data_IF_921745673898
#
_entry.id   IF_921745673898
#
_cell.length_a   1.000
_cell.length_b   1.000
_cell.length_c   1.000
_cell.angle_alpha   90.00
_cell.angle_beta   90.00
_cell.angle_gamma   90.00
#
_symmetry.space_group_name_H-M   'P 1'
#
loop_
_entity.id
_entity.type
_entity.pdbx_description
1 polymer ?
#
# COMPACT_ATOMS: atom_id res chain seq x y z
N UNK A 1 6.95 17.37 -7.40
CA UNK A 1 6.24 18.64 -7.25
C UNK A 1 4.79 18.11 -6.25
N UNK A 2 3.77 17.36 -6.26
CA UNK A 2 2.68 17.69 -5.60
C UNK A 2 2.89 16.37 -4.04
N UNK A 3 4.22 16.23 -3.66
CA UNK A 3 4.21 15.64 -2.54
C UNK A 3 4.46 16.81 -1.53
N UNK A 4 5.37 17.89 -1.49
CA UNK A 4 5.73 18.49 -0.78
C UNK A 4 4.26 19.60 -0.08
N UNK A 5 3.26 19.96 -1.17
CA UNK A 5 2.60 21.05 -0.73
C UNK A 5 1.69 20.15 0.39
N UNK A 6 1.45 18.56 -0.09
CA UNK A 6 0.82 17.73 0.34
C UNK A 6 1.57 17.42 1.93
N UNK A 7 2.54 17.55 2.46
CA UNK A 7 3.49 17.45 3.71
C UNK A 7 2.68 18.44 4.32
N UNK A 8 2.78 19.83 3.69
CA UNK A 8 2.76 21.10 4.70
C UNK A 8 1.14 21.08 5.16
N UNK A 9 0.09 20.90 4.17
CA UNK A 9 -0.94 19.97 4.45
C UNK A 9 -1.51 19.61 5.88
N UNK A 10 -0.57 17.90 5.95
CA UNK A 10 -0.21 16.77 6.67
C UNK A 10 0.24 17.51 8.22
N UNK A 11 1.38 18.50 7.92
CA UNK A 11 1.54 18.78 9.36
C UNK A 11 3.04 18.17 8.96
N UNK A 12 4.46 19.36 9.11
CA UNK A 12 5.65 18.62 9.07
C UNK A 12 6.42 18.57 10.52
N UNK A 13 7.33 17.56 9.88
CA UNK A 13 8.33 17.52 11.45
C UNK A 13 8.85 18.29 12.03
N UNK A 14 9.45 18.77 12.70
CA UNK A 14 10.36 20.01 13.64
C UNK A 14 11.42 20.06 12.19
N UNK A 15 12.14 20.99 11.69
CA UNK A 15 13.05 20.78 11.24
C UNK A 15 13.21 20.21 9.65
N UNK A 16 11.70 19.74 9.40
CA UNK A 16 11.81 19.35 7.98
C UNK A 16 12.12 20.23 6.90
N UNK A 17 13.24 19.94 6.34
CA UNK A 17 13.72 20.97 4.67
C UNK A 17 13.52 19.89 3.62
N UNK A 18 13.88 20.30 2.61
CA UNK A 18 13.50 20.10 0.93
C UNK A 18 15.40 19.95 1.23
N UNK A 19 16.17 20.57 1.72
CA UNK A 19 17.24 20.94 1.52
C UNK A 19 18.46 19.60 2.43
N UNK A 20 17.39 18.64 2.90
CA UNK A 20 18.00 17.16 3.20
C UNK A 20 17.76 16.64 2.67
N UNK A 21 17.43 16.85 1.20
CA UNK A 21 17.59 15.65 0.24
C UNK A 21 18.30 15.64 -0.68
N UNK A 22 19.37 14.67 -0.72
CA UNK A 22 20.55 14.60 -1.98
C UNK A 22 20.06 14.08 -2.68
N UNK A 23 21.02 14.17 -4.26
CA UNK A 23 20.48 13.12 -5.30
C UNK A 23 22.34 12.59 -5.12
N UNK A 24 22.48 11.31 -5.59
CA UNK A 24 23.69 10.77 -5.55
C UNK A 24 24.15 10.50 -7.61
N UNK A 25 24.73 9.95 -7.72
CA UNK A 25 25.14 9.73 -9.27
C UNK A 25 25.01 8.08 -8.99
N UNK A 26 25.51 7.42 -7.96
CA UNK A 26 25.79 6.06 -7.35
C UNK A 26 25.07 5.43 -6.43
N UNK A 27 24.73 4.17 -6.16
CA UNK A 27 24.32 3.33 -5.21
C UNK A 27 24.75 3.81 -4.00
N UNK A 28 26.58 3.52 -4.21
CA UNK A 28 27.51 3.24 -3.14
C UNK A 28 27.89 5.03 -2.32
N UNK A 29 27.69 5.70 -3.09
CA UNK A 29 27.50 7.28 -2.42
C UNK A 29 25.90 7.39 -1.29
N UNK A 30 25.06 6.67 -1.98
CA UNK A 30 23.67 7.30 -0.82
C UNK A 30 23.88 5.97 -0.16
N UNK A 31 24.60 5.05 0.12
CA UNK A 31 24.04 4.46 1.17
C UNK A 31 25.17 4.38 2.02
N UNK A 32 26.57 4.76 1.53
CA UNK A 32 27.93 5.09 2.45
C UNK A 32 27.59 4.85 4.05
N UNK A 33 26.70 6.21 4.39
CA UNK A 33 26.36 6.32 5.95
C UNK A 33 25.00 6.10 6.32
N UNK A 34 24.17 5.50 5.66
CA UNK A 34 22.76 4.76 5.38
C UNK A 34 22.85 3.68 7.12
N UNK A 35 21.82 4.42 7.60
CA UNK A 35 21.21 3.51 9.05
C UNK A 35 19.82 3.10 8.30
N UNK A 36 19.36 3.23 7.21
CA UNK A 36 18.02 2.65 6.91
C UNK A 36 17.97 2.92 5.09
N UNK A 37 17.23 1.91 4.13
CA UNK A 37 17.80 2.04 2.92
C UNK A 37 16.58 2.05 2.59
N UNK A 38 15.32 2.15 1.83
CA UNK A 38 14.35 1.69 0.80
C UNK A 38 14.53 1.79 -0.46
N UNK A 39 14.32 0.30 -0.89
CA UNK A 39 14.51 0.15 -2.27
C UNK A 39 13.21 0.12 -2.68
N UNK A 40 13.28 1.05 -4.11
CA UNK A 40 12.22 1.43 -4.97
C UNK A 40 12.19 1.14 -6.15
N UNK A 41 13.17 0.23 -6.90
CA UNK A 41 13.11 0.06 -8.52
C UNK A 41 11.92 -0.57 -8.65
N UNK A 42 11.87 -0.94 -10.13
CA UNK A 42 10.83 -1.26 -11.42
C UNK A 42 10.61 -2.70 -10.39
N UNK A 43 9.30 -3.16 -10.69
CA UNK A 43 8.47 -4.43 -10.42
C UNK A 43 9.37 -5.79 -10.86
N UNK A 44 10.68 -5.63 -10.88
CA UNK A 44 11.17 -7.12 -11.80
C UNK A 44 11.78 -7.63 -10.72
N UNK A 45 12.21 -9.04 -10.64
CA UNK A 45 12.62 -9.78 -9.52
C UNK A 45 13.78 -9.55 -10.09
N UNK A 46 14.60 -10.22 -11.25
CA UNK A 46 15.99 -10.67 -11.48
C UNK A 46 17.01 -8.81 -10.84
N UNK A 47 16.06 -7.86 -11.22
CA UNK A 47 16.48 -6.57 -10.91
C UNK A 47 16.83 -6.18 -9.69
N UNK A 48 15.82 -6.86 -8.72
CA UNK A 48 15.71 -6.51 -7.11
C UNK A 48 16.37 -7.27 -6.73
N UNK A 49 16.74 -8.52 -7.41
CA UNK A 49 17.98 -9.57 -6.62
C UNK A 49 19.24 -9.30 -6.59
N UNK A 50 19.49 -8.31 -7.44
CA UNK A 50 20.96 -7.74 -7.94
C UNK A 50 21.36 -6.25 -7.46
N UNK A 51 20.17 -5.68 -7.42
CA UNK A 51 19.80 -4.46 -6.42
C UNK A 51 20.01 -4.90 -5.33
N UNK A 52 19.31 -5.27 -4.40
CA UNK A 52 19.52 -5.61 -2.88
C UNK A 52 20.93 -6.61 -2.83
N UNK A 53 21.38 -7.12 -3.49
CA UNK A 53 23.12 -7.48 -3.01
C UNK A 53 23.81 -6.72 -2.86
N UNK A 54 24.12 -5.90 -4.32
CA UNK A 54 24.22 -4.31 -4.39
C UNK A 54 24.25 -3.60 -3.24
N UNK A 55 23.47 -3.55 -2.90
CA UNK A 55 22.99 -2.47 -1.42
C UNK A 55 23.90 -3.47 -0.56
N UNK A 56 23.21 -4.53 -0.54
CA UNK A 56 24.07 -5.42 1.23
C UNK A 56 25.72 -5.07 0.97
N UNK A 57 26.46 -5.03 -0.06
CA UNK A 57 27.64 -5.44 -0.48
C UNK A 57 28.01 -3.64 0.41
N UNK A 58 27.48 -2.52 -0.33
CA UNK A 58 27.94 -1.06 0.09
C UNK A 58 27.11 -0.75 1.12
N UNK A 59 26.21 -1.04 1.46
CA UNK A 59 25.26 -0.18 2.88
C UNK A 59 26.33 -0.84 4.52
N UNK A 60 26.76 0.12 5.45
CA UNK A 60 27.20 -0.15 6.27
C UNK A 60 26.41 -1.40 7.02
N UNK A 61 27.12 -2.12 7.75
CA UNK A 61 26.80 -3.24 8.82
C UNK A 61 26.13 -3.23 9.43
N UNK A 62 25.12 -3.77 9.64
CA UNK A 62 23.71 -3.27 10.53
C UNK A 62 22.63 -2.62 9.96
N UNK A 63 22.90 -1.96 8.53
CA UNK A 63 22.21 -1.38 7.72
C UNK A 63 20.77 -1.99 8.06
N UNK A 64 19.39 -2.06 7.96
CA UNK A 64 18.52 -2.08 7.62
C UNK A 64 17.95 -2.40 6.16
N UNK A 65 17.90 -2.62 5.02
CA UNK A 65 17.74 -2.74 3.99
C UNK A 65 16.07 -3.28 3.35
N UNK A 66 15.41 -2.19 3.16
CA UNK A 66 13.70 -2.73 2.98
C UNK A 66 13.42 -2.53 1.14
N UNK A 67 12.62 -3.45 0.78
CA UNK A 67 12.07 -3.25 -0.36
C UNK A 67 10.70 -2.60 -0.65
N UNK A 68 10.42 -1.51 -1.68
CA UNK A 68 9.17 -1.72 -1.69
C UNK A 68 7.67 -2.22 -2.70
N UNK A 69 8.76 -3.44 -3.09
CA UNK A 69 7.64 -4.56 -3.88
C UNK A 69 6.39 -4.74 -3.68
N UNK A 70 5.19 -5.28 -4.53
CA UNK A 70 3.99 -4.95 -4.17
C UNK A 70 3.53 -6.18 -4.03
N UNK A 71 4.68 -7.81 -4.32
CA UNK A 71 3.59 -8.98 -4.68
C UNK A 71 5.36 -9.75 -4.46
N UNK A 72 6.46 -9.62 -4.60
CA UNK A 72 7.41 -10.51 -4.15
C UNK A 72 7.76 -10.95 -2.77
N UNK A 73 7.31 -11.98 -2.56
CA UNK A 73 8.19 -12.38 -1.20
C UNK A 73 9.70 -11.76 -0.70
N UNK A 74 10.07 -11.93 0.24
CA UNK A 74 11.68 -11.03 0.11
C UNK A 74 12.48 -12.57 0.37
N UNK A 75 11.79 -13.65 0.58
CA UNK A 75 12.63 -14.70 0.52
C UNK A 75 13.09 -15.53 -1.32
N UNK A 76 12.36 -14.49 -2.15
CA UNK A 76 12.60 -14.65 -3.52
C UNK A 76 13.64 -13.79 -3.88
N UNK A 77 13.54 -12.49 -3.30
CA UNK A 77 14.10 -11.37 -3.73
C UNK A 77 15.88 -11.50 -2.93
N UNK A 78 15.79 -12.04 -1.76
CA UNK A 78 17.03 -11.93 -0.72
C UNK A 78 18.03 -12.71 -1.33
N UNK A 79 17.72 -13.61 -2.74
CA UNK A 79 18.82 -14.77 -2.76
C UNK A 79 19.91 -14.26 -3.17
N UNK A 80 20.64 -13.48 -3.80
CA UNK A 80 21.92 -13.15 -3.84
C UNK A 80 22.95 -12.29 -2.54
N UNK A 81 22.28 -11.92 -1.55
CA UNK A 81 22.40 -11.02 -0.58
C UNK A 81 23.90 -11.85 0.33
N UNK A 82 24.87 -11.27 0.77
CA UNK A 82 25.77 -11.98 1.26
C UNK A 82 25.10 -11.96 3.14
N UNK A 83 24.95 -10.83 3.41
CA UNK A 83 24.06 -10.69 4.54
C UNK A 83 22.33 -10.65 4.21
N UNK A 84 22.07 -11.39 4.36
CA UNK A 84 20.18 -11.52 3.54
C UNK A 84 19.49 -11.51 5.25
N UNK A 85 19.77 -11.14 6.24
CA UNK A 85 19.27 -11.34 7.56
C UNK A 85 18.89 -9.52 7.74
N UNK A 86 19.52 -8.85 7.44
CA UNK A 86 19.17 -7.38 6.97
C UNK A 86 18.08 -7.09 6.06
N UNK A 87 17.49 -7.77 5.53
CA UNK A 87 16.77 -7.34 4.39
C UNK A 87 15.13 -7.75 4.83
N UNK A 88 14.36 -6.75 4.56
CA UNK A 88 13.09 -6.85 4.96
C UNK A 88 11.89 -6.66 3.93
N UNK A 89 11.14 -6.55 3.86
CA UNK A 89 9.80 -6.19 2.85
C UNK A 89 9.39 -4.58 3.72
N UNK A 90 9.27 -3.75 3.40
CA UNK A 90 8.19 -2.72 3.94
C UNK A 90 7.39 -2.14 2.31
N UNK A 91 6.78 -2.71 2.46
CA UNK A 91 5.48 -2.30 1.21
C UNK A 91 4.77 -1.11 1.93
N UNK A 92 4.89 0.48 1.28
CA UNK A 92 3.95 1.53 1.17
C UNK A 92 2.77 1.48 0.61
N UNK A 93 1.67 2.08 0.24
CA UNK A 93 0.91 2.29 -0.37
C UNK A 93 0.93 4.04 -1.20
N UNK A 94 0.45 3.57 -2.42
CA UNK A 94 0.70 4.74 -3.36
C UNK A 94 -0.81 5.49 -3.15
N UNK A 95 -0.61 6.98 -3.02
CA UNK A 95 0.68 8.01 -2.39
C UNK A 95 1.29 7.91 -1.58
N UNK A 96 2.42 7.29 -1.04
CA UNK A 96 3.10 7.06 0.27
C UNK A 96 3.24 7.77 1.34
N UNK A 97 2.93 9.27 0.47
CA UNK A 97 3.28 10.53 1.82
C UNK A 97 1.89 10.41 2.33
N UNK A 98 0.98 10.27 1.33
CA UNK A 98 -0.39 10.52 2.60
C UNK A 98 -1.29 8.90 2.75
N UNK A 99 -1.05 8.17 2.27
CA UNK A 99 -1.27 6.69 2.48
C UNK A 99 -0.54 6.18 4.20
N UNK A 100 -0.84 6.11 5.26
CA UNK A 100 -0.31 5.69 6.45
C UNK A 100 0.39 4.45 6.28
N UNK A 101 -0.37 3.54 5.88
CA UNK A 101 -0.37 1.83 5.81
C UNK A 101 0.93 1.74 5.01
N UNK A 102 2.40 0.88 6.31
CA UNK A 102 3.24 0.22 5.58
C UNK A 102 2.85 -1.75 6.04
N UNK A 103 3.27 -2.10 5.11
CA UNK A 103 2.84 -3.80 5.19
C UNK A 103 4.86 -4.44 5.47
N UNK A 104 4.94 -4.77 6.86
CA UNK A 104 6.23 -5.37 7.26
C UNK A 104 6.53 -6.63 7.70
N UNK A 105 7.47 -7.47 6.21
CA UNK A 105 7.41 -8.79 6.89
C UNK A 105 8.94 -8.98 5.85
N UNK A 106 9.80 -10.15 6.87
CA UNK A 106 10.32 -10.87 6.74
C UNK A 106 10.76 -12.16 5.37
N UNK A 107 11.68 -12.43 5.40
CA UNK A 107 11.80 -13.98 4.13
C UNK A 107 12.76 -14.63 5.28
N UNK A 108 12.79 -16.13 4.37
CA UNK A 108 13.33 -17.15 5.53
C UNK A 108 14.35 -17.16 5.83
N UNK A 109 15.06 -15.76 5.41
CA UNK A 109 16.64 -15.70 5.99
C UNK A 109 17.10 -14.44 6.66
N UNK A 110 16.12 -14.17 6.89
CA UNK A 110 15.69 -12.42 7.33
C UNK A 110 15.55 -12.96 8.91
N UNK A 111 16.60 -11.91 9.45
CA UNK A 111 16.64 -11.50 11.35
C UNK A 111 15.40 -10.80 11.63
N UNK A 112 14.35 -11.55 12.74
CA UNK A 112 13.12 -10.84 13.03
C UNK A 112 13.63 -9.54 13.53
N UNK A 113 15.03 -9.32 14.31
CA UNK A 113 15.23 -8.35 15.01
C UNK A 113 14.97 -7.20 13.86
N UNK A 114 15.77 -7.47 12.42
CA UNK A 114 15.73 -6.07 11.68
C UNK A 114 13.43 -5.95 11.14
N UNK A 115 13.01 -6.97 11.12
CA UNK A 115 11.64 -6.96 11.22
C UNK A 115 11.04 -5.51 11.92
N UNK A 116 11.25 -5.92 13.38
CA UNK A 116 11.36 -5.30 14.29
C UNK A 116 11.64 -3.81 14.49
N UNK A 117 12.74 -4.01 14.03
CA UNK A 117 13.54 -2.52 13.53
C UNK A 117 13.19 -1.89 12.58
N UNK A 118 12.34 -2.46 11.55
CA UNK A 118 11.69 -1.68 10.42
C UNK A 118 10.82 -1.23 10.82
N UNK A 119 9.86 -2.07 11.39
CA UNK A 119 8.06 -1.30 12.02
C UNK A 119 8.25 -0.21 12.71
N UNK A 120 9.22 -0.47 13.78
CA UNK A 120 10.05 1.36 14.58
C UNK A 120 10.37 2.34 13.60
N UNK A 121 11.04 1.93 13.03
CA UNK A 121 11.02 3.11 11.75
C UNK A 121 10.28 3.46 11.27
N UNK A 122 9.17 3.00 10.73
CA UNK A 122 8.12 3.30 9.80
C UNK A 122 6.66 4.49 10.95
N UNK A 123 7.08 3.58 12.38
CA UNK A 123 5.98 4.05 13.39
C UNK A 123 6.61 5.53 13.63
N UNK A 124 7.74 5.72 13.60
CA UNK A 124 8.42 6.92 13.95
C UNK A 124 8.83 7.93 12.82
N UNK A 125 8.53 6.97 11.27
CA UNK A 125 8.23 7.67 10.48
C UNK A 125 6.32 8.79 10.29
N UNK A 126 5.59 8.26 11.08
CA UNK A 126 4.32 8.37 11.21
C UNK A 126 3.90 7.16 10.26
N UNK A 127 3.83 6.60 10.11
CA UNK A 127 2.99 5.33 9.45
C UNK A 127 2.17 4.62 10.44
N UNK A 128 1.00 3.88 10.34
CA UNK A 128 0.42 2.71 10.62
C UNK A 128 0.85 1.28 9.42
N UNK A 129 2.00 0.37 10.47
CA UNK A 129 2.80 -0.63 10.44
C UNK A 129 1.71 -1.91 10.48
N UNK A 130 1.83 -2.53 9.68
CA UNK A 130 1.36 -4.07 10.17
C UNK A 130 2.81 -5.44 10.02
N UNK A 131 3.02 -5.65 11.41
CA UNK A 131 4.53 -6.41 11.25
C UNK A 131 3.60 -7.81 10.83
N UNK A 132 4.00 -8.48 9.68
CA UNK A 132 3.67 -9.91 9.60
C UNK A 132 4.43 -11.06 10.06
N UNK A 133 3.48 -11.95 10.51
CA UNK A 133 4.69 -12.98 10.77
C UNK A 133 4.75 -13.90 10.13
N UNK A 134 4.39 -13.71 8.16
CA UNK A 134 4.93 -14.48 7.66
C UNK A 134 4.65 -13.83 6.20
N UNK A 135 5.23 -14.49 5.02
CA UNK A 135 5.17 -13.77 4.37
C UNK A 135 3.75 -14.35 3.86
N UNK A 136 3.41 -13.57 2.75
CA UNK A 136 1.69 -13.74 2.16
C UNK A 136 2.14 -13.12 0.55
N UNK A 137 1.79 -13.97 -0.19
CA UNK A 137 1.97 -13.25 -1.47
C UNK A 137 1.13 -12.43 -2.28
N UNK A 138 1.58 -11.57 -2.55
CA UNK A 138 0.35 -9.92 -2.80
C UNK A 138 -0.04 -9.85 -1.51
N UNK A 139 0.97 -9.72 -0.28
CA UNK A 139 0.41 -9.22 1.02
C UNK A 139 -0.91 -9.19 2.05
N UNK A 140 -1.34 -8.58 2.44
CA UNK A 140 -2.47 -8.31 3.16
C UNK A 140 -3.47 -7.36 2.06
N UNK A 141 -3.08 -6.15 2.12
CA UNK A 141 -4.24 -5.17 1.75
C UNK A 141 -4.20 -5.01 0.48
N UNK A 142 -2.85 -5.31 -0.76
CA UNK A 142 -3.05 -5.67 -1.77
C UNK A 142 -3.56 -7.19 -2.71
N UNK A 143 -3.95 -7.82 -1.61
CA UNK A 143 -4.70 -9.31 -2.02
C UNK A 143 -6.34 -8.68 -2.13
N UNK A 144 -6.68 -7.84 -1.06
CA UNK A 144 -7.83 -7.36 -1.08
C UNK A 144 -8.34 -6.35 -1.99
N UNK A 145 -7.41 -5.68 -2.55
CA UNK A 145 -7.48 -4.62 -3.58
C UNK A 145 -7.86 -5.56 -5.12
N UNK A 146 -7.12 -6.63 -5.28
CA UNK A 146 -6.98 -7.49 -6.38
C UNK A 146 -8.05 -7.74 -6.29
N UNK A 147 -8.71 -8.44 -5.87
CA UNK A 147 -9.76 -9.43 -5.41
C UNK A 147 -10.86 -8.58 -5.61
N UNK A 148 -11.18 -7.26 -5.41
CA UNK A 148 -12.51 -6.32 -5.66
C UNK A 148 -11.48 -5.74 -7.50
N UNK A 149 -10.82 -5.49 -7.86
CA UNK A 149 -10.50 -5.30 -9.40
C UNK A 149 -10.46 -5.99 -10.27
N UNK A 150 -10.48 -7.22 -9.47
CA UNK A 150 -10.77 -8.79 -10.29
C UNK A 150 -11.66 -8.54 -11.10
N UNK A 151 -12.79 -8.37 -9.92
CA UNK A 151 -14.62 -8.42 -9.81
C UNK A 151 -14.66 -7.43 -11.16
N UNK A 152 -14.13 -6.17 -10.97
CA UNK A 152 -14.24 -5.38 -11.59
C UNK A 152 -13.88 -5.25 -13.30
N UNK A 153 -13.04 -5.81 -13.64
CA UNK A 153 -13.10 -6.24 -14.51
C UNK A 153 -13.74 -7.10 -15.02
N UNK A 154 -14.33 -8.43 -14.66
CA UNK A 154 -14.95 -9.18 -14.99
C UNK A 154 -16.59 -8.41 -15.38
N UNK A 155 -16.91 -7.41 -14.39
CA UNK A 155 -17.97 -6.77 -14.49
C UNK A 155 -18.13 -5.66 -15.89
N UNK A 156 -17.17 -5.20 -16.78
CA UNK A 156 -16.79 -4.42 -17.51
C UNK A 156 -16.94 -5.66 -19.00
N UNK A 157 -16.37 -6.62 -18.81
CA UNK A 157 -16.20 -7.37 -19.67
C UNK A 157 -17.57 -8.23 -20.20
N UNK A 158 -18.31 -8.40 -19.13
CA UNK A 158 -19.70 -8.85 -19.12
C UNK A 158 -20.78 -7.81 -19.43
N UNK A 159 -20.39 -6.42 -19.05
CA UNK A 159 -21.28 -5.46 -19.61
C UNK A 159 -22.54 -5.70 -18.33
N UNK A 160 -22.10 -6.10 -17.46
CA UNK A 160 -22.84 -6.03 -16.18
C UNK A 160 -22.97 -4.22 -15.64
N UNK A 161 -21.81 -3.55 -15.65
CA UNK A 161 -21.38 -2.89 -15.44
C UNK A 161 -20.51 -1.63 -16.22
N UNK A 162 -20.82 -0.12 -16.58
CA UNK A 162 -19.69 0.75 -16.44
C UNK A 162 -18.57 1.20 -15.65
N UNK A 163 -17.71 1.75 -16.12
CA UNK A 163 -16.17 2.14 -15.11
C UNK A 163 -17.36 2.88 -13.61
N UNK A 164 -18.05 4.29 -14.25
CA UNK A 164 -18.69 5.10 -13.41
C UNK A 164 -19.53 4.42 -12.72
N UNK A 165 -20.05 3.32 -12.90
CA UNK A 165 -21.15 2.74 -11.88
C UNK A 165 -20.03 1.90 -11.13
N UNK A 166 -19.66 1.22 -11.49
CA UNK A 166 -18.26 0.46 -10.45
C UNK A 166 -17.84 1.74 -9.70
N UNK A 167 -17.48 2.50 -10.02
CA UNK A 167 -17.08 3.37 -9.08
C UNK A 167 -17.60 3.97 -7.65
N UNK A 168 -18.59 4.58 -8.37
CA UNK A 168 -19.71 5.21 -8.19
C UNK A 168 -19.96 4.05 -6.23
N UNK A 169 -20.23 2.87 -6.87
CA UNK A 169 -20.61 1.45 -6.37
C UNK A 169 -19.96 1.54 -4.72
N UNK A 170 -18.76 1.59 -5.31
CA UNK A 170 -17.49 1.99 -4.10
C UNK A 170 -17.49 3.33 -3.03
N UNK A 171 -17.44 4.36 -3.86
CA UNK A 171 -17.27 5.30 -3.13
C UNK A 171 -18.42 6.06 -2.35
N UNK A 172 -20.09 5.67 -3.40
CA UNK A 172 -20.99 5.99 -2.26
C UNK A 172 -21.59 5.04 -1.60
N UNK A 173 -21.01 3.84 -1.70
CA UNK A 173 -21.36 2.52 -1.27
C UNK A 173 -20.34 2.04 -0.01
N UNK A 174 -19.94 0.79 0.22
CA UNK A 174 -19.07 0.53 1.12
C UNK A 174 -18.12 1.26 1.84
N UNK A 175 -17.19 2.02 0.35
CA UNK A 175 -16.17 2.65 0.57
C UNK A 175 -16.04 3.35 1.87
N UNK A 176 -17.30 4.85 1.80
CA UNK A 176 -17.56 5.45 2.67
C UNK A 176 -17.27 4.84 4.46
N UNK A 177 -17.97 3.52 4.84
CA UNK A 177 -17.66 2.95 5.91
C UNK A 177 -16.13 2.31 6.10
N UNK A 178 -15.37 2.23 4.89
CA UNK A 178 -14.34 1.76 5.34
C UNK A 178 -13.19 2.29 5.45
N UNK A 179 -12.95 3.63 5.30
CA UNK A 179 -12.33 5.10 5.55
C UNK A 179 -12.53 4.65 7.53
N UNK A 180 -13.51 4.65 7.77
CA UNK A 180 -13.99 4.29 9.55
C UNK A 180 -13.67 3.03 9.94
N UNK A 181 -13.94 1.94 9.30
CA UNK A 181 -13.79 0.52 9.55
C UNK A 181 -13.29 -0.27 8.76
N UNK A 182 -12.79 -1.41 9.04
CA UNK A 182 -12.05 -2.53 8.02
C UNK A 182 -13.22 -3.20 7.72
N UNK A 183 -13.31 -3.94 6.58
CA UNK A 183 -14.67 -4.99 6.32
C UNK A 183 -15.00 -6.21 7.32
N UNK A 184 -14.06 -6.92 8.00
CA UNK A 184 -14.39 -7.55 9.03
C UNK A 184 -15.28 -6.73 10.30
N UNK A 185 -15.05 -5.97 10.91
CA UNK A 185 -15.66 -5.04 12.07
C UNK A 185 -17.05 -4.70 11.41
N UNK A 186 -17.16 -4.43 9.77
CA UNK A 186 -17.90 -3.51 9.02
C UNK A 186 -19.30 -4.89 9.14
N UNK A 187 -18.96 -5.97 8.80
CA UNK A 187 -19.89 -7.55 8.56
C UNK A 187 -19.80 -7.46 9.77
N UNK A 188 -19.23 -7.52 11.39
CA UNK A 188 -19.48 -7.79 11.97
C UNK A 188 -20.54 -6.92 13.02
N UNK A 189 -20.61 -5.73 12.63
CA UNK A 189 -22.10 -4.83 12.68
C UNK A 189 -23.01 -5.23 12.42
N UNK A 190 -22.80 -5.70 11.13
CA UNK A 190 -24.28 -6.24 10.73
C UNK A 190 -24.94 -7.15 10.97
N UNK A 191 -24.18 -7.95 11.46
CA UNK A 191 -25.52 -9.27 12.88
C UNK A 191 -25.85 -8.36 14.07
N UNK A 192 -26.09 -7.32 14.43
CA UNK A 192 -26.10 -6.61 15.50
C UNK A 192 -25.49 -7.24 16.76
N UNK A 193 -26.45 -6.97 17.42
CA UNK A 193 -25.49 -7.15 19.04
C UNK A 193 -25.01 -8.78 19.10
N UNK A 194 -25.49 -9.95 18.46
CA UNK A 194 -24.94 -10.87 18.19
C UNK A 194 -23.40 -10.92 17.32
N UNK A 195 -22.80 -9.97 17.00
CA UNK A 195 -21.45 -9.77 15.90
C UNK A 195 -21.56 -10.61 14.93
N UNK A 196 -19.99 -10.65 14.87
CA UNK A 196 -19.85 -12.00 13.70
C UNK A 196 -20.36 -12.84 13.91
N UNK A 197 -20.73 -13.76 15.39
CA UNK A 197 -20.87 -14.78 15.26
C UNK A 197 -22.32 -14.99 14.44
N UNK A 198 -23.74 -13.76 14.69
CA UNK A 198 -24.88 -13.93 14.18
C UNK A 198 -24.60 -13.52 12.70
N UNK A 199 -23.53 -13.00 12.39
CA UNK A 199 -23.65 -12.81 10.62
C UNK A 199 -23.32 -14.08 10.57
N UNK A 200 -22.02 -14.97 10.22
CA UNK A 200 -21.57 -15.85 10.08
C UNK A 200 -22.73 -17.05 9.69
N UNK A 201 -23.91 -17.29 11.06
CA UNK A 201 -24.92 -18.18 11.11
C UNK A 201 -25.56 -17.81 10.45
N UNK A 202 -26.40 -16.87 10.11
CA UNK A 202 -27.18 -16.01 8.97
C UNK A 202 -26.45 -15.86 7.22
N UNK A 203 -25.94 -15.88 7.13
CA UNK A 203 -25.29 -15.50 5.86
C UNK A 203 -23.96 -16.00 5.57
N UNK A 204 -23.74 -17.04 6.65
CA UNK A 204 -22.45 -18.46 5.96
C UNK A 204 -23.13 -19.38 4.59
N UNK A 205 -24.38 -19.68 4.63
CA UNK A 205 -24.69 -20.39 3.46
C UNK A 205 -24.70 -19.56 2.23
N UNK A 206 -24.95 -18.24 1.91
CA UNK A 206 -24.70 -17.14 1.05
C UNK A 206 -23.39 -17.46 0.15
N UNK A 207 -22.82 -17.32 1.38
CA UNK A 207 -20.64 -17.58 0.96
C UNK A 207 -20.63 -18.52 -0.26
N UNK A 208 -21.31 -19.58 -0.42
CA UNK A 208 -21.16 -20.55 -1.52
C UNK A 208 -21.80 -19.85 -3.31
N UNK A 209 -22.41 -19.42 -3.05
CA UNK A 209 -23.11 -18.46 -3.86
C UNK A 209 -22.51 -17.76 -4.84
N UNK A 210 -22.29 -18.26 -6.23
CA UNK A 210 -21.09 -17.49 -7.04
C UNK A 210 -21.19 -16.12 -7.63
N UNK A 211 -21.59 -15.36 -6.58
CA UNK A 211 -21.48 -13.95 -6.70
C UNK A 211 -20.15 -13.66 -7.06
N UNK A 212 -19.27 -13.66 -6.48
CA UNK A 212 -18.10 -12.93 -7.34
C UNK A 212 -16.86 -13.98 -8.00
N UNK A 213 -16.21 -13.48 -8.74
CA UNK A 213 -15.29 -14.12 -9.43
C UNK A 213 -13.44 -13.60 -9.00
N UNK A 214 -13.18 -14.56 -8.12
CA UNK A 214 -11.38 -13.99 -7.54
C UNK A 214 -9.73 -14.60 -8.85
N UNK A 215 -10.56 -15.64 -9.74
CA UNK A 215 -9.90 -15.65 -10.79
C UNK A 215 -9.86 -13.95 -12.12
N UNK A 216 -8.75 -13.90 -11.97
CA UNK A 216 -8.56 -12.44 -13.23
C UNK A 216 -9.31 -12.81 -14.42
N UNK A 217 -10.30 -11.96 -15.35
CA UNK A 217 -10.43 -12.69 -16.61
C UNK A 217 -8.78 -11.89 -17.46
N UNK A 218 -9.17 -12.69 -18.49
CA UNK A 218 -8.38 -12.37 -19.45
C UNK A 218 -7.94 -10.96 -20.07
N UNK A 219 -6.80 -10.08 -20.15
CA UNK A 219 -7.11 -8.99 -20.37
C UNK A 219 -6.65 -8.93 -21.72
N UNK A 220 -7.80 -9.19 -22.97
CA UNK A 220 -8.06 -8.92 -24.20
C UNK A 220 -7.90 -7.75 -24.71
N UNK A 221 -8.03 -7.17 -25.90
CA UNK A 221 -7.80 -6.26 -26.56
C UNK A 221 -9.58 -5.04 -26.16
N UNK A 222 -10.58 -5.86 -26.31
CA UNK A 222 -11.86 -5.63 -26.05
C UNK A 222 -11.70 -5.32 -24.39
N UNK A 223 -11.66 -5.92 -23.77
CA UNK A 223 -11.48 -5.23 -22.68
C UNK A 223 -10.83 -4.05 -21.73
N UNK A 224 -9.44 -4.53 -22.51
CA UNK A 224 -8.13 -3.27 -22.23
C UNK A 224 -9.15 -1.96 -23.11
N UNK A 225 -9.60 -2.40 -23.95
CA UNK A 225 -10.20 -0.63 -24.64
C UNK A 225 -11.59 -0.25 -23.78
N UNK A 226 -12.08 -1.15 -23.40
CA UNK A 226 -13.59 -0.72 -22.83
C UNK A 226 -13.22 0.00 -21.45
N UNK A 227 -11.70 0.18 -20.92
CA UNK A 227 -11.47 -0.43 -19.57
C UNK A 227 -10.68 1.55 -19.50
N UNK A 228 -10.13 1.28 -20.71
CA UNK A 228 -9.39 2.55 -21.28
C UNK A 228 -10.76 3.78 -21.21
N UNK A 229 -11.55 3.39 -22.18
CA UNK A 229 -12.43 4.37 -22.57
C UNK A 229 -13.52 4.85 -21.35
N UNK A 230 -13.71 3.45 -20.57
CA UNK A 230 -14.76 4.06 -19.30
C UNK A 230 -13.97 5.21 -18.39
N UNK A 231 -12.29 4.54 -18.44
CA UNK A 231 -11.52 5.95 -17.25
C UNK A 231 -11.53 6.88 -18.36
N UNK A 232 -11.80 7.20 -19.09
CA UNK A 232 -11.17 8.36 -20.13
C UNK A 232 -12.79 9.26 -19.78
N UNK A 233 -13.74 8.46 -20.26
CA UNK A 233 -15.13 8.91 -20.18
C UNK A 233 -15.58 9.46 -18.50
N UNK A 234 -15.22 8.71 -17.18
CA UNK A 234 -15.11 9.30 -16.11
C UNK A 234 -14.12 10.53 -15.80
N UNK A 235 -13.24 10.19 -16.60
CA UNK A 235 -11.99 11.65 -16.54
C UNK A 235 -12.65 12.98 -16.48
N UNK A 236 -13.71 12.90 -17.27
CA UNK A 236 -14.73 14.08 -17.71
C UNK A 236 -13.39 15.54 -18.21
N UNK A 237 -12.55 14.54 -19.21
CA UNK A 237 -11.93 15.95 -19.82
C UNK A 237 -10.82 16.53 -18.48
N UNK A 238 -10.81 16.41 -17.52
CA UNK A 238 -9.79 16.62 -16.40
C UNK A 238 -8.98 16.04 -16.29
N UNK A 239 -7.69 16.37 -16.54
CA UNK A 239 -6.19 16.01 -16.43
C UNK A 239 -5.59 15.26 -15.08
N UNK A 240 -5.11 14.41 -15.27
CA UNK A 240 -4.23 13.11 -14.44
C UNK A 240 -3.85 14.06 -13.22
N UNK A 241 -3.37 15.21 -13.46
CA UNK A 241 -2.85 15.88 -12.43
C UNK A 241 -4.03 16.68 -11.51
N UNK A 242 -5.09 16.99 -12.17
CA UNK A 242 -6.67 17.64 -11.33
C UNK A 242 -7.37 16.21 -11.03
N UNK A 243 -6.98 15.34 -11.32
CA UNK A 243 -7.46 14.09 -10.54
C UNK A 243 -6.72 13.60 -9.37
N UNK A 244 -5.37 13.58 -9.61
CA UNK A 244 -4.46 13.29 -8.76
C UNK A 244 -4.58 14.55 -7.34
N UNK A 245 -4.81 15.77 -7.65
CA UNK A 245 -5.17 16.72 -6.85
C UNK A 245 -6.39 16.82 -6.05
N UNK A 246 -7.42 16.12 -6.98
CA UNK A 246 -8.70 16.05 -6.22
C UNK A 246 -8.46 15.19 -5.34
N UNK A 247 -7.51 13.37 -5.36
CA UNK A 247 -8.18 12.57 -4.46
C UNK A 247 -7.20 12.64 -3.71
N UNK A 248 -5.80 13.53 -3.65
CA UNK A 248 -5.09 14.15 -2.63
C UNK A 248 -6.13 14.65 -1.41
N UNK A 249 -6.64 16.05 -2.15
CA UNK A 249 -7.49 16.38 -0.94
C UNK A 249 -8.32 15.73 -0.33
N UNK A 250 -9.06 14.74 -1.02
CA UNK A 250 -10.00 13.81 -0.16
C UNK A 250 -9.03 13.19 0.46
N UNK A 251 -8.29 12.24 0.56
CA UNK A 251 -7.78 11.85 1.66
C UNK A 251 -7.38 12.11 2.54
N UNK A 252 -6.78 13.45 2.58
CA UNK A 252 -6.26 14.18 3.75
C UNK A 252 -7.54 14.85 4.55
N UNK A 253 -9.28 15.02 3.61
CA UNK A 253 -9.61 15.33 4.81
C UNK A 253 -10.45 13.81 5.31
N UNK A 254 -10.33 12.63 4.82
CA UNK A 254 -10.72 11.68 5.39
C UNK A 254 -9.71 11.00 6.86
N UNK A 255 -8.36 11.79 6.07
CA UNK A 255 -7.10 11.54 7.64
C UNK A 255 -7.41 12.56 8.84
N UNK A 256 -8.27 13.87 8.22
CA UNK A 256 -8.60 14.52 9.25
C UNK A 256 -10.11 14.37 10.28
N UNK A 257 -10.83 14.19 9.41
CA UNK A 257 -12.07 13.64 9.84
C UNK A 257 -11.84 12.09 10.69
N UNK A 258 -10.86 11.36 10.30
CA UNK A 258 -10.85 10.09 11.39
C UNK A 258 -9.39 10.03 12.44
N UNK A 259 -9.15 11.17 12.46
CA UNK A 259 -7.99 11.51 13.00
C UNK A 259 -7.05 10.85 13.32
N UNK A 260 -6.43 10.50 12.22
CA UNK A 260 -4.81 9.89 11.80
C UNK A 260 -4.53 10.73 11.10
N UNK A 261 -4.66 12.16 10.94
CA UNK A 261 -3.73 13.28 10.89
C UNK A 261 -2.67 12.48 11.80
N UNK A 262 -0.69 13.00 10.97
CA UNK A 262 -0.03 13.10 12.54
C UNK A 262 -0.19 14.19 13.74
N UNK A 263 -0.57 13.74 14.60
CA UNK A 263 -0.24 15.03 15.88
C UNK A 263 0.57 15.65 15.44
N UNK A 264 0.59 17.32 15.77
CA UNK A 264 1.47 18.15 15.64
C UNK A 264 3.17 17.96 16.55
N UNK A 265 4.07 18.31 16.17
CA UNK A 265 4.72 17.94 17.71
C UNK A 265 4.81 18.68 18.93
N UNK A 266 4.25 19.72 18.56
CA UNK A 266 3.38 20.34 20.25
C UNK A 266 2.51 19.76 20.86
N UNK A 267 1.53 19.01 20.23
CA UNK A 267 0.67 17.86 20.53
C UNK A 267 1.11 16.97 21.25
N UNK A 268 2.65 16.20 20.73
CA UNK A 268 2.81 15.11 20.82
C UNK A 268 4.12 15.50 22.21
N UNK A 269 3.90 16.86 22.79
CA UNK A 269 5.01 16.95 24.07
C UNK A 269 4.51 16.88 24.90
N UNK A 270 2.99 17.37 24.85
CA UNK A 270 2.06 17.58 26.34
C UNK A 270 1.78 16.15 26.95
#
# INVERSE_FOLDING_TARGET
AAAWPALEQLGLANGASQDRLTVTATLEEAVAEAQFVQESAPEKLDLKRDLLARLDAAAPAGTVIASSTSGYPMTDMQTEAADPGRLVVGHPFNPPYLIPLVEVVGGERTDPAAVEWASRFYEVAGKSVITMDREVPGFIANRLQEALWREALHMVANGEATVAEIDASITEGPGLRWAVMGPMLTFALAGGEGGMAHMLDHFGPSLKSPWTRLEAPELDRALYEAVVAGCDEAADGRSIADLVAERDRGVIDILRATGRLPRSAEEAAR
#
